data_IF_874494190483
#
_entry.id   IF_874494190483
#
_cell.length_a   1.000
_cell.length_b   1.000
_cell.length_c   1.000
_cell.angle_alpha   90.00
_cell.angle_beta   90.00
_cell.angle_gamma   90.00
#
_symmetry.space_group_name_H-M   'P 1'
#
loop_
_entity.id
_entity.type
_entity.pdbx_description
1 polymer ?
#
# COMPACT_ATOMS: atom_id res chain seq x y z
N UNK A 1 -28.84 -38.26 -10.02
CA UNK A 1 -28.32 -37.37 -9.70
C UNK A 1 -27.50 -38.10 -11.11
N UNK A 2 -27.78 -37.90 -12.13
CA UNK A 2 -27.05 -37.83 -14.01
C UNK A 2 -25.59 -37.64 -13.51
N UNK A 3 -24.87 -38.71 -13.73
CA UNK A 3 -23.71 -38.79 -14.47
C UNK A 3 -23.22 -37.90 -15.60
N UNK A 4 -21.75 -37.40 -15.39
CA UNK A 4 -21.14 -36.90 -16.43
C UNK A 4 -21.21 -37.35 -17.75
N UNK A 5 -21.35 -38.67 -17.61
CA UNK A 5 -21.04 -39.66 -18.71
C UNK A 5 -22.20 -39.74 -19.38
N UNK A 6 -23.65 -39.52 -18.85
CA UNK A 6 -24.69 -39.74 -18.82
C UNK A 6 -25.11 -38.50 -20.18
N UNK A 7 -24.10 -37.09 -19.11
CA UNK A 7 -24.91 -35.91 -19.76
C UNK A 7 -24.00 -35.68 -21.35
N UNK A 8 -22.78 -36.66 -21.60
CA UNK A 8 -21.95 -36.34 -22.49
C UNK A 8 -22.63 -37.28 -23.78
N UNK A 9 -23.02 -38.48 -23.85
CA UNK A 9 -23.75 -39.26 -24.54
C UNK A 9 -24.81 -38.66 -25.60
N UNK A 10 -25.52 -37.76 -25.04
CA UNK A 10 -26.62 -36.71 -25.39
C UNK A 10 -25.79 -35.95 -26.83
N UNK A 11 -24.50 -35.55 -27.06
CA UNK A 11 -24.04 -35.16 -27.62
C UNK A 11 -22.79 -35.40 -28.24
N UNK A 12 -23.32 -35.84 -29.66
CA UNK A 12 -22.43 -36.92 -30.59
C UNK A 12 -20.98 -36.78 -30.46
N UNK A 13 -20.64 -34.99 -30.71
CA UNK A 13 -19.52 -34.57 -31.11
C UNK A 13 -18.41 -34.32 -29.87
N UNK A 14 -19.20 -34.93 -28.61
CA UNK A 14 -18.25 -35.20 -27.61
C UNK A 14 -17.99 -35.82 -27.20
N UNK A 15 -18.77 -37.31 -27.95
CA UNK A 15 -18.03 -38.79 -27.43
C UNK A 15 -16.77 -39.32 -28.05
N UNK A 16 -16.50 -39.52 -26.91
CA UNK A 16 -14.72 -39.99 -26.51
C UNK A 16 -13.82 -38.58 -26.42
N UNK A 17 -13.86 -37.71 -26.51
CA UNK A 17 -13.34 -35.77 -26.22
C UNK A 17 -12.92 -36.56 -24.15
N UNK A 18 -11.57 -36.24 -24.53
CA UNK A 18 -11.27 -36.06 -22.40
C UNK A 18 -11.95 -34.89 -22.34
N UNK A 19 -11.90 -34.98 -20.29
CA UNK A 19 -12.51 -34.35 -19.63
C UNK A 19 -11.74 -32.86 -19.87
N UNK A 20 -12.56 -31.30 -20.08
CA UNK A 20 -11.23 -30.23 -19.69
C UNK A 20 -11.56 -30.04 -18.64
N UNK A 21 -10.15 -29.98 -17.49
CA UNK A 21 -10.34 -30.10 -16.43
C UNK A 21 -9.49 -28.32 -15.91
N UNK A 22 -9.14 -27.48 -16.65
CA UNK A 22 -9.01 -26.25 -17.12
C UNK A 22 -9.27 -25.28 -18.15
N UNK A 23 -9.93 -24.11 -17.78
CA UNK A 23 -10.20 -23.08 -18.87
C UNK A 23 -9.51 -22.07 -18.18
N UNK A 24 -8.72 -21.22 -19.07
CA UNK A 24 -8.43 -20.15 -18.68
C UNK A 24 -8.98 -18.86 -19.69
N UNK A 25 -9.98 -18.45 -19.23
CA UNK A 25 -10.96 -17.48 -19.55
C UNK A 25 -10.19 -15.87 -19.26
N UNK A 26 -10.13 -14.58 -19.61
CA UNK A 26 -10.17 -13.75 -19.25
C UNK A 26 -11.15 -13.04 -18.50
N UNK A 27 -11.01 -12.86 -17.10
CA UNK A 27 -11.98 -12.04 -15.90
C UNK A 27 -11.76 -10.69 -16.33
N UNK A 28 -12.80 -9.79 -16.08
CA UNK A 28 -12.53 -8.35 -15.61
C UNK A 28 -13.33 -8.08 -14.29
N UNK A 29 -13.28 -7.38 -13.25
CA UNK A 29 -14.07 -6.76 -12.91
C UNK A 29 -13.81 -5.22 -12.49
N UNK A 30 -15.12 -4.87 -12.98
CA UNK A 30 -15.10 -3.12 -13.13
C UNK A 30 -15.73 -2.47 -12.02
N UNK A 31 -15.82 -2.36 -10.68
CA UNK A 31 -16.25 -1.40 -9.49
C UNK A 31 -16.12 -0.12 -8.96
N UNK A 32 -16.82 0.42 -8.88
CA UNK A 32 -16.71 1.55 -8.22
C UNK A 32 -16.35 1.61 -6.61
N UNK A 33 -15.24 1.89 -6.31
CA UNK A 33 -14.95 1.99 -5.20
C UNK A 33 -15.41 3.54 -4.41
N UNK A 34 -16.10 3.13 -2.86
CA UNK A 34 -16.66 3.85 -2.62
C UNK A 34 -15.43 4.42 -1.04
N UNK A 35 -15.05 5.01 -0.44
CA UNK A 35 -13.93 5.18 0.44
C UNK A 35 -14.85 5.21 1.84
N UNK A 36 -14.76 4.18 2.81
CA UNK A 36 -15.57 4.39 4.17
C UNK A 36 -14.77 5.83 5.16
N UNK A 37 -15.85 6.01 6.15
CA UNK A 37 -15.89 7.51 6.62
C UNK A 37 -13.78 7.92 6.93
N UNK A 38 -13.33 7.28 7.74
CA UNK A 38 -11.98 6.88 7.84
C UNK A 38 -10.63 7.10 6.65
N UNK A 39 -11.23 6.35 5.74
CA UNK A 39 -10.31 6.90 4.53
C UNK A 39 -10.70 8.39 3.46
N UNK A 40 -12.01 8.28 4.06
CA UNK A 40 -12.74 9.83 3.68
C UNK A 40 -11.99 10.68 3.76
N UNK A 41 -11.75 10.76 4.89
CA UNK A 41 -11.43 11.68 5.91
C UNK A 41 -9.86 11.38 5.97
N UNK A 42 -9.30 10.80 5.70
CA UNK A 42 -7.33 10.89 5.12
C UNK A 42 -7.29 11.43 3.66
N UNK A 43 -8.19 10.80 2.75
CA UNK A 43 -8.25 11.80 1.51
C UNK A 43 -8.39 13.21 1.48
N UNK A 44 -9.34 13.53 2.31
CA UNK A 44 -9.65 15.03 2.33
C UNK A 44 -8.24 15.68 2.95
N UNK A 45 -7.68 15.00 3.84
CA UNK A 45 -6.63 15.82 4.67
C UNK A 45 -5.27 15.84 3.76
N UNK A 46 -4.91 15.26 2.90
CA UNK A 46 -4.45 14.96 1.64
C UNK A 46 -4.33 16.54 0.69
N UNK A 47 -5.69 16.64 0.72
CA UNK A 47 -5.28 17.85 -0.19
C UNK A 47 -5.20 19.26 0.52
N UNK A 48 -4.87 18.78 2.12
CA UNK A 48 -4.73 20.17 2.82
C UNK A 48 -2.43 20.01 3.13
N UNK A 49 -2.33 19.08 2.33
CA UNK A 49 -1.09 18.63 3.07
C UNK A 49 -1.00 18.38 4.61
N UNK A 50 -1.70 17.26 4.89
CA UNK A 50 -1.93 16.90 6.53
C UNK A 50 -2.06 14.81 6.02
N UNK A 51 -1.27 14.41 6.91
CA UNK A 51 -1.19 13.08 7.25
C UNK A 51 -1.80 12.63 8.59
N UNK A 52 -3.18 12.57 7.94
CA UNK A 52 -4.47 12.00 9.45
C UNK A 52 -3.86 10.45 9.36
N UNK A 53 -4.34 9.96 10.46
CA UNK A 53 -4.10 8.34 10.84
C UNK A 53 -4.98 8.42 12.63
N UNK A 54 -5.30 7.00 12.70
CA UNK A 54 -6.36 7.06 13.65
C UNK A 54 -5.42 5.86 14.49
N UNK A 55 -6.07 6.11 15.77
CA UNK A 55 -5.54 5.02 17.00
C UNK A 55 -6.46 4.22 17.53
N UNK A 56 -6.02 2.84 17.92
CA UNK A 56 -7.09 1.85 17.96
C UNK A 56 -6.36 2.11 19.68
N UNK A 57 -8.51 2.74 20.26
CA UNK A 57 -8.30 2.64 21.63
C UNK A 57 -8.06 1.67 22.46
N UNK A 58 -7.74 0.49 22.40
CA UNK A 58 -7.48 -1.16 23.63
C UNK A 58 -5.55 -1.30 23.33
N UNK A 59 -4.93 -1.14 22.17
CA UNK A 59 -3.88 -1.51 22.01
C UNK A 59 -3.13 -0.66 21.60
N UNK A 60 -3.28 0.68 21.62
CA UNK A 60 -2.78 2.00 21.03
C UNK A 60 -2.52 2.17 19.68
N UNK A 61 -1.99 1.16 18.90
CA UNK A 61 -1.60 1.45 17.65
C UNK A 61 -2.54 2.58 16.77
N UNK A 62 -1.30 3.09 15.89
CA UNK A 62 -1.07 4.44 14.97
C UNK A 62 -1.40 3.53 13.55
N UNK A 63 -2.73 3.68 12.97
CA UNK A 63 -2.66 3.93 11.67
C UNK A 63 -2.42 4.76 10.69
N UNK A 64 -1.74 4.99 9.45
CA UNK A 64 -1.59 5.48 8.52
C UNK A 64 -1.45 4.55 7.21
N UNK A 65 -2.31 4.67 5.68
CA UNK A 65 -3.50 5.34 6.18
C UNK A 65 -4.40 4.71 6.88
N UNK A 66 -5.67 5.51 8.11
CA UNK A 66 -6.47 4.86 8.29
C UNK A 66 -7.62 3.96 7.89
N UNK A 67 -8.08 2.80 8.65
CA UNK A 67 -9.17 2.49 7.99
C UNK A 67 -10.07 2.03 8.50
N UNK A 68 -10.38 2.76 9.93
CA UNK A 68 -11.65 2.78 10.31
C UNK A 68 -11.49 1.25 11.50
N UNK A 69 -10.94 0.62 11.66
CA UNK A 69 -10.81 -0.36 12.21
C UNK A 69 -9.58 -0.66 12.58
N UNK A 70 -9.39 -1.19 13.75
CA UNK A 70 -7.89 -2.27 14.19
C UNK A 70 -7.73 -3.18 13.71
N UNK A 71 -7.12 -4.04 12.94
CA UNK A 71 -6.70 -5.36 12.32
C UNK A 71 -6.21 -6.01 13.27
N UNK A 72 -5.84 -5.80 14.34
CA UNK A 72 -5.38 -6.61 15.83
C UNK A 72 -6.43 -7.16 16.71
N UNK A 73 -7.27 -5.67 16.67
CA UNK A 73 -8.58 -5.84 18.16
C UNK A 73 -9.95 -6.17 17.66
N UNK A 74 -10.09 -5.99 15.62
CA UNK A 74 -11.16 -6.22 15.60
C UNK A 74 -12.06 -4.78 15.80
N UNK A 75 -12.09 -3.78 16.53
CA UNK A 75 -12.33 -2.51 16.73
C UNK A 75 -12.00 -1.23 16.26
N UNK A 76 -13.36 -1.00 16.09
CA UNK A 76 -13.05 0.68 15.44
C UNK A 76 -11.87 1.58 15.79
N UNK A 77 -11.49 2.21 14.96
CA UNK A 77 -10.65 3.44 15.25
C UNK A 77 -11.21 4.69 15.02
N UNK A 78 -11.31 5.52 16.30
CA UNK A 78 -12.11 6.51 16.52
C UNK A 78 -11.34 7.90 16.94
N UNK A 79 -10.38 8.00 17.21
CA UNK A 79 -9.03 8.81 17.64
C UNK A 79 -8.54 9.16 16.59
N UNK A 80 -8.59 10.75 16.30
CA UNK A 80 -7.77 11.26 15.35
C UNK A 80 -6.10 12.14 15.35
N UNK A 81 -5.46 11.62 15.09
CA UNK A 81 -4.37 12.42 15.12
C UNK A 81 -3.75 12.80 13.95
N UNK A 82 -3.17 13.59 13.68
CA UNK A 82 -2.21 14.45 12.71
C UNK A 82 -0.49 13.40 13.16
N UNK A 83 -0.26 13.36 12.24
CA UNK A 83 1.21 12.62 12.04
C UNK A 83 2.08 13.74 11.42
N UNK A 84 3.30 13.42 11.97
CA UNK A 84 4.44 14.63 10.96
C UNK A 84 4.99 13.98 9.78
N UNK A 85 5.61 14.79 9.05
CA UNK A 85 5.65 14.50 7.62
C UNK A 85 7.20 13.71 7.16
N UNK A 86 7.86 13.69 8.79
CA UNK A 86 9.17 12.65 8.69
C UNK A 86 8.48 10.98 8.79
N UNK A 87 9.93 9.79 8.50
CA UNK A 87 9.77 8.71 8.70
C UNK A 87 10.82 8.17 8.56
N UNK A 88 11.18 6.82 8.63
CA UNK A 88 12.29 6.11 8.66
C UNK A 88 12.05 4.68 7.73
N UNK A 89 13.03 5.01 6.68
CA UNK A 89 13.22 3.70 5.90
C UNK A 89 13.16 2.33 6.37
N UNK A 90 12.51 1.65 6.60
CA UNK A 90 12.45 0.49 7.17
C UNK A 90 12.66 -0.98 6.34
N UNK A 91 12.71 -0.75 4.77
CA UNK A 91 13.08 -1.80 3.84
C UNK A 91 12.79 -0.95 2.48
N UNK A 92 13.67 -1.11 1.87
CA UNK A 92 13.27 -0.44 0.08
C UNK A 92 13.99 -1.87 -1.13
N UNK A 93 13.39 -1.37 -1.86
CA UNK A 93 14.17 -2.30 -3.46
C UNK A 93 14.68 -1.14 -4.54
N UNK A 94 15.59 -1.39 -5.64
CA UNK A 94 15.82 -0.41 -6.59
C UNK A 94 14.83 -1.27 -7.92
N UNK A 95 14.22 -0.90 -8.63
CA UNK A 95 12.83 -1.00 -9.56
C UNK A 95 14.04 -0.30 -10.40
N UNK A 96 14.20 -1.73 -11.49
CA UNK A 96 14.92 -1.61 -12.69
C UNK A 96 14.33 -2.17 -14.20
N UNK A 97 12.92 -2.74 -13.52
CA UNK A 97 12.35 -2.91 -14.86
C UNK A 97 10.97 -2.86 -14.29
N UNK A 98 10.13 -1.71 -15.21
CA UNK A 98 8.65 -1.26 -14.97
C UNK A 98 7.70 -2.48 -14.88
N UNK A 99 6.70 -2.86 -14.16
CA UNK A 99 6.03 -3.86 -14.60
C UNK A 99 5.02 -3.06 -15.85
N UNK A 100 4.36 -3.73 -16.52
CA UNK A 100 3.98 -4.15 -17.54
C UNK A 100 2.77 -3.26 -17.29
N UNK A 101 1.94 -1.91 -18.11
CA UNK A 101 0.83 -1.63 -17.57
C UNK A 101 1.03 -0.57 -16.71
N UNK A 102 2.54 0.18 -15.94
CA UNK A 102 2.79 1.44 -15.12
C UNK A 102 3.71 2.29 -16.13
N UNK A 103 3.27 3.65 -16.55
CA UNK A 103 3.75 4.63 -16.65
C UNK A 103 4.94 5.15 -15.63
N UNK A 104 6.15 4.51 -15.49
CA UNK A 104 7.27 4.64 -14.34
C UNK A 104 8.64 4.73 -14.57
N UNK A 105 9.08 5.88 -15.03
CA UNK A 105 10.51 5.93 -14.97
C UNK A 105 11.30 4.63 -14.38
N UNK A 106 12.56 4.57 -14.90
CA UNK A 106 13.21 3.44 -14.46
C UNK A 106 14.56 3.75 -14.32
N UNK A 107 15.57 4.09 -13.57
CA UNK A 107 15.58 3.19 -12.27
C UNK A 107 14.64 3.97 -11.06
N UNK A 108 14.06 3.37 -10.37
CA UNK A 108 13.47 4.40 -9.01
C UNK A 108 13.53 3.67 -7.92
N UNK A 109 13.75 3.87 -6.39
CA UNK A 109 13.85 3.41 -5.24
C UNK A 109 12.35 3.37 -4.28
N UNK A 110 12.00 1.97 -4.44
CA UNK A 110 10.65 1.99 -4.00
C UNK A 110 10.80 1.44 -2.02
N UNK A 111 10.56 1.85 -1.05
CA UNK A 111 10.86 1.72 0.40
C UNK A 111 9.32 1.69 0.89
N UNK A 112 9.61 1.21 2.42
CA UNK A 112 8.49 1.07 3.10
C UNK A 112 9.04 2.29 4.30
N UNK A 113 8.04 3.11 4.69
CA UNK A 113 8.42 4.25 5.39
C UNK A 113 7.54 3.85 6.10
N UNK A 114 8.25 3.99 7.93
CA UNK A 114 7.23 4.14 8.75
C UNK A 114 7.29 5.86 9.28
N UNK A 115 6.17 6.37 9.46
CA UNK A 115 6.04 7.57 9.46
C UNK A 115 6.14 8.04 11.32
N UNK A 116 6.91 8.98 11.15
CA UNK A 116 7.03 8.79 13.24
C UNK A 116 5.70 8.80 13.69
N UNK A 117 5.32 8.05 15.29
CA UNK A 117 4.11 7.82 15.16
C UNK A 117 3.35 7.18 15.05
N UNK A 118 3.63 6.75 13.90
CA UNK A 118 2.97 5.19 13.55
C UNK A 118 3.59 3.78 13.79
N UNK A 119 2.50 2.64 13.18
CA UNK A 119 2.72 1.29 14.00
C UNK A 119 2.70 0.67 12.64
N UNK A 120 2.75 1.11 11.23
CA UNK A 120 2.55 0.93 10.20
C UNK A 120 3.10 1.12 9.00
N UNK A 121 4.20 0.66 8.12
CA UNK A 121 4.92 1.96 7.25
C UNK A 121 3.81 2.13 5.67
N UNK A 122 4.19 3.20 5.38
CA UNK A 122 3.68 3.57 3.86
C UNK A 122 4.69 3.37 2.56
N UNK A 123 3.78 2.54 1.73
CA UNK A 123 5.13 2.36 0.52
C UNK A 123 4.86 4.07 -0.20
N UNK A 124 6.47 4.36 -0.45
CA UNK A 124 6.52 5.18 -1.24
C UNK A 124 7.72 5.47 -2.22
N UNK A 125 7.91 6.52 -2.30
CA UNK A 125 9.53 6.37 -3.11
C UNK A 125 10.50 7.68 -2.49
N UNK A 126 11.74 6.78 -2.60
CA UNK A 126 12.71 7.33 -2.75
C UNK A 126 13.19 8.34 -3.37
N UNK A 127 13.36 9.46 -2.87
CA UNK A 127 14.02 10.66 -3.91
C UNK A 127 15.22 11.43 -3.73
N UNK A 128 16.11 12.28 -4.37
CA UNK A 128 16.62 13.23 -3.92
C UNK A 128 18.26 12.86 -3.47
N UNK A 129 18.31 11.34 -3.84
CA UNK A 129 19.68 10.72 -3.46
C UNK A 129 19.55 9.94 -4.55
N UNK A 130 20.94 9.48 -4.60
CA UNK A 130 21.84 8.30 -5.35
C UNK A 130 21.23 6.92 -4.96
N UNK A 131 20.16 6.92 -5.39
CA UNK A 131 19.68 4.82 -5.25
C UNK A 131 20.70 4.08 -4.33
N UNK A 132 22.16 4.18 -4.83
CA UNK A 132 23.06 3.26 -3.96
C UNK A 132 23.64 3.61 -2.93
N UNK A 133 22.58 4.84 -2.29
CA UNK A 133 23.00 5.47 -1.21
C UNK A 133 21.52 5.57 0.08
N UNK A 134 20.74 4.49 -0.18
CA UNK A 134 19.59 4.60 -0.07
C UNK A 134 19.79 3.48 0.95
N UNK A 135 19.38 3.41 2.29
CA UNK A 135 19.81 2.44 3.56
C UNK A 135 18.38 2.21 4.46
N UNK A 136 18.42 1.20 4.89
CA UNK A 136 17.59 0.90 6.05
C UNK A 136 17.77 1.42 7.24
N UNK A 137 16.55 2.55 7.93
CA UNK A 137 17.28 3.22 9.04
C UNK A 137 17.37 4.65 8.74
N UNK A 138 17.33 5.06 7.43
CA UNK A 138 17.31 6.26 6.57
C UNK A 138 16.76 7.06 7.27
N UNK A 139 16.66 8.02 7.70
CA UNK A 139 15.72 9.38 7.90
C UNK A 139 15.14 10.01 6.80
N UNK A 140 13.73 10.09 6.67
CA UNK A 140 13.08 10.71 5.54
C UNK A 140 11.86 11.64 5.65
N UNK A 141 11.75 12.69 4.87
CA UNK A 141 10.57 13.40 4.94
C UNK A 141 9.85 13.68 3.74
N UNK A 142 8.61 13.99 3.77
CA UNK A 142 7.55 13.91 2.58
C UNK A 142 7.83 15.20 2.05
N UNK A 143 8.02 14.91 0.23
CA UNK A 143 8.18 15.80 -0.77
C UNK A 143 6.73 16.01 -1.23
N UNK A 144 6.17 16.57 -1.04
CA UNK A 144 4.49 17.27 -1.54
C UNK A 144 4.74 17.76 -2.79
N UNK A 145 3.54 17.82 -3.80
CA UNK A 145 3.09 17.84 -5.46
C UNK A 145 2.84 19.71 -4.98
N UNK A 146 2.62 20.16 -5.84
CA UNK A 146 2.17 21.14 -6.11
C UNK A 146 0.83 20.99 -6.31
N UNK A 147 0.21 20.47 -6.98
CA UNK A 147 -0.98 20.20 -7.10
C UNK A 147 -1.27 18.85 -6.34
N UNK A 148 -2.32 19.38 -5.34
CA UNK A 148 -3.16 18.07 -4.01
C UNK A 148 -4.14 17.58 -4.82
N UNK A 149 -4.20 16.14 -4.41
CA UNK A 149 -5.21 15.44 -4.34
C UNK A 149 -5.72 14.72 -3.68
N UNK A 150 -7.26 14.11 -3.65
CA UNK A 150 -7.49 13.20 -2.28
C UNK A 150 -6.62 11.61 -3.01
N UNK A 151 -5.42 11.74 -3.01
CA UNK A 151 -4.36 10.88 -3.25
C UNK A 151 -3.28 10.90 -2.40
N UNK A 152 -2.54 10.02 -2.06
CA UNK A 152 -1.31 9.13 -1.30
C UNK A 152 -0.39 9.99 -2.52
N UNK A 153 -0.40 9.53 -4.07
CA UNK A 153 -0.19 10.83 -5.16
C UNK A 153 0.41 12.13 -4.80
N UNK A 154 -0.34 12.67 -3.97
CA UNK A 154 -0.17 14.64 -3.37
C UNK A 154 1.13 14.43 -2.81
N UNK A 155 1.87 13.06 -2.28
CA UNK A 155 3.25 12.92 -2.01
C UNK A 155 4.08 12.79 -2.83
N UNK A 156 4.55 13.13 -3.68
CA UNK A 156 5.92 13.34 -4.96
C UNK A 156 6.73 11.91 -4.55
N UNK A 157 7.36 12.09 -3.58
CA UNK A 157 8.58 10.99 -2.99
C UNK A 157 8.68 11.28 -1.61
N UNK A 158 9.73 10.77 -0.60
CA UNK A 158 10.32 11.33 0.42
C UNK A 158 11.78 11.10 -0.04
N UNK A 159 12.82 12.41 0.66
CA UNK A 159 13.95 12.30 0.46
C UNK A 159 14.43 12.23 1.98
N UNK A 160 15.64 12.40 1.85
CA UNK A 160 16.77 11.86 2.94
C UNK A 160 16.45 13.08 4.15
N UNK A 161 17.14 13.65 5.45
CA UNK A 161 16.90 14.60 6.22
C UNK A 161 18.36 14.97 5.93
N UNK A 162 19.24 13.89 5.84
CA UNK A 162 20.62 14.09 6.04
C UNK A 162 20.94 13.91 8.26
N UNK A 163 20.16 13.71 8.62
CA UNK A 163 20.29 13.13 9.92
C UNK A 163 20.44 11.90 10.28
N UNK A 164 21.27 11.30 11.12
CA UNK A 164 21.71 9.67 11.28
C UNK A 164 20.73 9.03 11.17
N UNK A 165 21.00 7.80 10.96
CA UNK A 165 19.90 6.82 10.67
C UNK A 165 19.19 6.77 12.52
N UNK A 166 18.28 6.47 11.78
CA UNK A 166 17.22 5.83 13.32
C UNK A 166 17.89 4.71 13.92
N UNK A 167 17.78 4.87 15.13
CA UNK A 167 17.96 3.62 16.15
C UNK A 167 16.86 2.58 15.23
N UNK A 168 17.87 0.74 15.26
CA UNK A 168 17.14 0.50 14.91
C UNK A 168 16.36 -0.21 15.83
N UNK A 169 16.38 -0.40 16.86
CA UNK A 169 14.66 -0.59 18.13
C UNK A 169 13.85 0.19 17.89
N UNK A 170 13.78 1.15 17.05
CA UNK A 170 12.31 2.06 17.00
C UNK A 170 11.92 1.84 15.82
N UNK A 171 12.03 0.88 15.10
CA UNK A 171 11.47 0.09 13.78
C UNK A 171 11.67 -1.08 13.66
N UNK A 172 12.39 -2.15 14.18
CA UNK A 172 12.64 -3.51 14.19
C UNK A 172 11.31 -3.95 14.02
N UNK A 173 10.52 -3.24 15.19
CA UNK A 173 9.09 -4.18 15.71
C UNK A 173 8.04 -4.34 14.74
N UNK A 174 8.41 -3.40 13.57
CA UNK A 174 7.90 -2.53 12.57
C UNK A 174 7.78 -3.04 11.25
N UNK A 175 9.11 -3.96 11.02
CA UNK A 175 9.37 -3.90 9.78
C UNK A 175 8.89 -5.92 9.35
#
# INVERSE_FOLDING_TARGET
MTSAAELLAGIAELAGAEPITRVTIPARLEYAYSPGTAQTRFLNALREKRLLAERCPQCTRVYVPPRGACPTCGIATSEQLELPHTGTVTTFCIVNIAAKGLDVEVPYCYAYVLIDGAHVGLHARIGDTPYAEVRIGQRVEAVWRDELGPSLASISHFRPTGEPDADPESYRRWM
#
